data_IF_383561250917
#
_entry.id   IF_383561250917
#
_cell.length_a   1.000
_cell.length_b   1.000
_cell.length_c   1.000
_cell.angle_alpha   90.00
_cell.angle_beta   90.00
_cell.angle_gamma   90.00
#
_symmetry.space_group_name_H-M   'P 1'
#
loop_
_entity.id
_entity.type
_entity.pdbx_description
1 polymer ?
#
# COMPACT_ATOMS: atom_id res chain seq x y z
N UNK A 1 -20.80 -10.39 38.64
CA UNK A 1 -21.35 -10.31 37.35
C UNK A 1 -22.82 -9.67 38.13
N UNK A 2 -22.81 -8.62 38.11
CA UNK A 2 -24.12 -7.96 38.27
C UNK A 2 -24.71 -7.77 37.12
N UNK A 3 -26.23 -7.62 36.92
CA UNK A 3 -26.97 -7.01 35.34
C UNK A 3 -27.47 -5.95 35.54
N UNK A 4 -27.01 -4.93 34.47
CA UNK A 4 -27.54 -3.36 35.01
C UNK A 4 -28.32 -3.15 33.49
N UNK A 5 -29.47 -2.91 33.50
CA UNK A 5 -30.20 -3.07 32.28
C UNK A 5 -30.51 -1.82 32.59
N UNK A 6 -31.09 -0.53 31.40
CA UNK A 6 -32.05 0.62 31.57
C UNK A 6 -33.23 0.18 30.78
N UNK A 7 -33.95 1.45 30.01
CA UNK A 7 -35.40 1.22 29.77
C UNK A 7 -35.55 1.79 28.45
N UNK A 8 -36.13 1.77 27.55
CA UNK A 8 -36.56 2.12 26.89
C UNK A 8 -36.40 3.72 26.21
N UNK A 9 -35.40 4.26 26.82
CA UNK A 9 -35.09 5.71 26.79
C UNK A 9 -33.79 6.22 27.49
N UNK A 10 -33.37 7.20 26.95
CA UNK A 10 -31.88 8.15 27.54
C UNK A 10 -31.96 7.57 28.86
N UNK A 11 -30.93 7.04 29.24
CA UNK A 11 -30.29 6.55 30.47
C UNK A 11 -28.93 6.50 31.32
N UNK A 12 -28.66 7.36 32.11
CA UNK A 12 -27.16 7.15 32.86
C UNK A 12 -26.62 5.71 33.53
N UNK A 13 -26.42 5.17 33.10
CA UNK A 13 -25.99 3.30 33.47
C UNK A 13 -24.50 3.26 33.85
N UNK A 14 -24.30 3.08 35.47
CA UNK A 14 -22.85 2.60 36.19
C UNK A 14 -22.92 1.68 36.56
N UNK A 15 -21.79 1.39 36.29
CA UNK A 15 -20.97 -0.56 36.32
C UNK A 15 -20.30 -0.12 37.56
N UNK A 16 -19.94 -0.94 38.17
CA UNK A 16 -19.76 -1.63 39.66
C UNK A 16 -18.01 -1.98 39.28
N UNK A 17 -16.99 -2.13 40.30
CA UNK A 17 -15.34 -2.57 40.28
C UNK A 17 -15.45 -3.90 40.14
N UNK A 18 -16.49 -4.52 39.34
CA UNK A 18 -16.52 -6.08 39.46
C UNK A 18 -17.28 -6.23 37.80
N UNK A 19 -16.20 -7.66 37.49
CA UNK A 19 -17.24 -8.11 36.34
C UNK A 19 -19.07 -7.58 36.10
N UNK A 20 -19.43 -6.81 34.99
CA UNK A 20 -20.92 -6.64 35.07
C UNK A 20 -21.50 -7.00 33.54
N UNK A 21 -22.74 -7.33 33.14
CA UNK A 21 -22.98 -7.16 32.29
C UNK A 21 -24.66 -5.79 32.03
N UNK A 22 -23.84 -4.72 30.91
CA UNK A 22 -24.94 -3.51 30.79
C UNK A 22 -25.69 -3.68 29.87
N UNK A 23 -26.82 -3.71 29.49
CA UNK A 23 -27.35 -3.09 28.16
C UNK A 23 -28.64 -2.04 28.48
N UNK A 24 -28.25 -1.14 27.65
CA UNK A 24 -28.95 0.19 27.22
C UNK A 24 -29.93 0.11 26.96
N UNK A 25 -30.66 -1.08 25.88
CA UNK A 25 -32.11 -1.23 25.04
C UNK A 25 -32.05 -0.19 24.41
N UNK A 26 -33.11 0.81 24.39
CA UNK A 26 -33.25 2.04 23.59
C UNK A 26 -33.37 3.37 23.84
N UNK A 27 -32.72 4.16 22.91
CA UNK A 27 -33.31 5.60 23.17
C UNK A 27 -31.18 5.96 23.52
N UNK A 28 -30.61 6.96 23.56
CA UNK A 28 -29.34 7.70 23.87
C UNK A 28 -28.65 7.40 24.88
N UNK A 29 -28.23 6.42 25.67
CA UNK A 29 -27.96 6.27 26.91
C UNK A 29 -26.27 6.75 26.87
N UNK A 30 -25.67 6.68 28.33
CA UNK A 30 -24.87 7.00 29.04
C UNK A 30 -24.25 5.79 30.13
N UNK A 31 -23.30 5.14 29.60
CA UNK A 31 -23.07 4.06 30.02
C UNK A 31 -21.33 3.99 30.76
N UNK A 32 -20.96 3.84 31.74
CA UNK A 32 -19.90 4.66 32.59
C UNK A 32 -19.37 3.36 33.31
N UNK A 33 -18.45 2.27 33.18
CA UNK A 33 -18.14 1.06 33.83
C UNK A 33 -16.68 1.66 34.49
N UNK A 34 -16.50 1.58 35.57
CA UNK A 34 -14.99 1.85 36.30
C UNK A 34 -14.03 0.68 36.51
N UNK A 35 -14.49 -0.34 35.91
CA UNK A 35 -13.70 -1.89 36.09
C UNK A 35 -14.23 -3.11 36.14
N UNK A 36 -13.72 -4.16 36.08
CA UNK A 36 -14.34 -5.55 35.94
C UNK A 36 -14.11 -5.94 34.25
N UNK A 37 -14.21 -7.39 34.40
CA UNK A 37 -14.46 -8.04 32.74
C UNK A 37 -15.72 -7.73 32.30
N UNK A 38 -16.07 -6.89 31.42
CA UNK A 38 -17.28 -6.50 31.38
C UNK A 38 -17.54 -7.00 29.71
N UNK A 39 -19.39 -6.68 29.92
CA UNK A 39 -19.85 -7.32 28.61
C UNK A 39 -20.79 -5.79 28.12
N UNK A 40 -20.53 -4.81 27.98
CA UNK A 40 -21.26 -3.79 27.80
C UNK A 40 -22.03 -3.68 26.40
N UNK A 41 -23.39 -3.65 25.92
CA UNK A 41 -24.02 -3.66 25.01
C UNK A 41 -24.75 -2.13 24.78
N UNK A 42 -24.75 -1.21 24.21
CA UNK A 42 -26.06 0.00 23.74
C UNK A 42 -27.21 -0.25 23.67
N UNK A 43 -27.40 -1.16 22.53
CA UNK A 43 -28.52 -1.60 22.04
C UNK A 43 -28.81 -0.13 20.57
N UNK A 44 -30.17 -0.76 20.99
CA UNK A 44 -30.64 0.49 19.88
C UNK A 44 -30.28 2.33 20.72
N UNK A 45 -29.90 3.36 19.48
CA UNK A 45 -29.77 4.46 20.01
C UNK A 45 -28.36 5.25 19.56
N UNK A 46 -27.97 6.64 20.28
CA UNK A 46 -26.35 6.78 19.78
C UNK A 46 -25.64 7.05 21.15
N UNK A 47 -25.05 5.97 22.04
CA UNK A 47 -24.83 5.73 22.96
C UNK A 47 -23.43 6.56 23.25
N UNK A 48 -23.28 6.97 24.36
CA UNK A 48 -22.05 7.28 24.75
C UNK A 48 -21.12 6.12 25.96
N UNK A 49 -20.38 5.38 25.51
CA UNK A 49 -19.88 4.11 26.74
C UNK A 49 -18.33 4.29 26.79
N UNK A 50 -18.14 4.31 28.13
CA UNK A 50 -16.83 3.87 28.64
C UNK A 50 -16.52 2.81 29.50
N UNK A 51 -15.32 1.93 29.03
CA UNK A 51 -14.85 0.80 29.63
C UNK A 51 -14.18 0.78 31.12
N UNK A 52 -13.44 1.22 30.92
CA UNK A 52 -12.71 1.98 32.16
C UNK A 52 -11.24 1.27 32.25
N UNK A 53 -10.79 0.14 32.74
CA UNK A 53 -9.58 -0.10 33.41
C UNK A 53 -8.99 -1.53 32.84
N UNK A 54 -9.91 -2.50 32.57
CA UNK A 54 -9.66 -4.04 32.45
C UNK A 54 -9.98 -4.22 30.89
N UNK A 55 -9.85 -5.33 30.66
CA UNK A 55 -9.98 -6.01 29.44
C UNK A 55 -11.84 -6.08 29.46
N UNK A 56 -12.50 -5.46 28.27
CA UNK A 56 -13.82 -4.98 27.85
C UNK A 56 -14.42 -5.73 26.93
N UNK A 57 -15.46 -6.11 26.62
CA UNK A 57 -15.96 -6.18 25.54
C UNK A 57 -17.09 -5.25 25.35
N UNK A 58 -17.45 -4.32 24.55
CA UNK A 58 -18.31 -3.06 24.13
C UNK A 58 -18.77 -3.12 22.56
N UNK A 59 -20.40 -3.33 22.99
CA UNK A 59 -20.93 -2.79 21.23
C UNK A 59 -21.82 -2.06 21.29
N UNK A 60 -21.66 -0.97 20.56
CA UNK A 60 -22.56 0.42 20.76
C UNK A 60 -23.77 -0.32 20.31
N UNK A 61 -23.72 -0.99 19.06
CA UNK A 61 -25.51 -1.02 18.76
C UNK A 61 -25.94 -0.54 17.55
N UNK A 62 -27.05 -0.75 17.03
CA UNK A 62 -27.52 0.23 15.96
C UNK A 62 -27.54 2.19 16.12
N UNK A 63 -27.07 2.50 16.01
CA UNK A 63 -27.27 3.90 15.93
C UNK A 63 -25.83 4.94 15.68
N UNK A 64 -25.81 5.87 16.22
CA UNK A 64 -24.15 6.41 16.13
C UNK A 64 -23.52 6.48 17.36
N UNK A 65 -22.78 5.86 17.90
CA UNK A 65 -22.26 5.93 19.15
C UNK A 65 -20.73 6.36 19.31
N UNK A 66 -20.38 6.44 20.29
CA UNK A 66 -19.08 6.75 21.04
C UNK A 66 -18.50 5.79 22.39
N UNK A 67 -17.34 5.15 21.46
CA UNK A 67 -17.04 4.02 22.45
C UNK A 67 -15.99 4.60 23.10
N UNK A 68 -15.21 4.68 23.68
CA UNK A 68 -14.29 4.24 24.62
C UNK A 68 -13.90 3.11 25.84
N UNK A 69 -12.75 2.15 25.08
CA UNK A 69 -12.16 1.15 25.80
C UNK A 69 -11.60 1.47 27.34
N UNK A 70 -10.51 2.13 27.08
CA UNK A 70 -9.89 2.92 28.55
C UNK A 70 -8.75 2.13 28.69
N UNK A 71 -8.42 1.48 29.42
CA UNK A 71 -7.08 0.92 29.68
C UNK A 71 -7.42 -0.64 29.43
N UNK A 72 -6.75 -1.47 28.92
CA UNK A 72 -7.31 -2.82 28.54
C UNK A 72 -6.93 -3.94 27.60
N UNK A 73 -7.64 -4.48 26.93
CA UNK A 73 -7.25 -5.30 25.48
C UNK A 73 -8.40 -5.29 25.02
N UNK A 74 -8.78 -4.42 24.59
CA UNK A 74 -10.83 -4.39 24.87
C UNK A 74 -11.12 -4.70 23.22
N UNK A 75 -12.50 -5.24 23.15
CA UNK A 75 -13.13 -5.57 21.86
C UNK A 75 -14.36 -4.72 21.48
N UNK A 76 -13.90 -3.50 20.68
CA UNK A 76 -15.04 -2.59 20.37
C UNK A 76 -15.75 -2.76 19.23
N UNK A 77 -16.78 -2.79 19.33
CA UNK A 77 -17.42 -3.24 18.17
C UNK A 77 -19.03 -2.20 17.76
N UNK A 78 -18.63 -1.24 16.69
CA UNK A 78 -19.99 -0.07 15.94
C UNK A 78 -21.01 -0.20 16.38
N UNK A 79 -21.09 -1.41 14.76
CA UNK A 79 -22.62 -2.00 14.85
C UNK A 79 -22.82 -1.17 13.44
N UNK A 80 -23.69 -1.05 13.54
CA UNK A 80 -24.80 -0.17 12.45
C UNK A 80 -24.81 1.55 12.69
N UNK A 81 -24.28 2.15 12.02
CA UNK A 81 -24.42 3.88 11.58
C UNK A 81 -22.79 4.08 12.25
N UNK A 82 -22.75 5.64 12.21
CA UNK A 82 -21.32 6.22 11.78
C UNK A 82 -20.79 6.26 13.65
N UNK A 83 -20.37 5.57 13.68
CA UNK A 83 -19.59 5.61 15.11
C UNK A 83 -18.53 6.07 15.14
N UNK A 84 -17.87 6.02 16.54
CA UNK A 84 -16.27 6.84 17.17
C UNK A 84 -15.48 6.49 18.40
N UNK A 85 -15.07 4.96 17.86
CA UNK A 85 -13.99 4.15 18.74
C UNK A 85 -12.82 4.63 19.15
N UNK A 86 -12.70 4.92 20.01
CA UNK A 86 -11.21 4.70 21.31
C UNK A 86 -10.88 3.98 21.67
N UNK A 87 -9.68 3.45 21.47
CA UNK A 87 -9.33 2.36 22.43
C UNK A 87 -8.60 2.70 23.36
N UNK A 88 -7.23 3.80 23.22
CA UNK A 88 -6.86 3.93 24.22
C UNK A 88 -5.60 3.74 24.54
N UNK A 89 -5.17 2.65 25.90
CA UNK A 89 -4.39 2.21 26.73
C UNK A 89 -4.62 0.90 26.42
N UNK A 90 -3.71 0.05 25.79
CA UNK A 90 -3.26 -1.48 25.80
C UNK A 90 -3.58 -1.93 24.08
N UNK A 91 -3.73 -3.34 24.12
CA UNK A 91 -3.74 -4.17 22.60
C UNK A 91 -4.99 -4.21 22.26
N UNK A 92 -5.77 -3.44 21.59
CA UNK A 92 -7.15 -3.21 21.76
C UNK A 92 -7.63 -3.83 19.91
N UNK A 93 -8.93 -4.40 20.22
CA UNK A 93 -9.42 -4.71 18.73
C UNK A 93 -10.89 -3.48 18.51
N UNK A 94 -10.68 -3.51 17.55
CA UNK A 94 -11.94 -2.81 17.02
C UNK A 94 -12.29 -2.88 15.57
N UNK A 95 -14.10 -2.94 15.13
CA UNK A 95 -14.47 -3.02 14.19
C UNK A 95 -15.53 -2.00 14.00
N UNK A 96 -15.82 -0.81 13.07
CA UNK A 96 -16.97 -0.14 12.90
C UNK A 96 -18.12 -1.28 12.49
N UNK A 97 -17.87 -1.95 11.45
CA UNK A 97 -18.93 -2.21 10.65
C UNK A 97 -19.73 -1.66 9.98
N UNK A 98 -20.63 -1.59 9.31
CA UNK A 98 -21.75 -1.05 8.37
C UNK A 98 -22.06 0.56 8.86
N UNK A 99 -21.17 1.54 8.43
CA UNK A 99 -21.20 3.04 8.70
C UNK A 99 -19.82 4.06 7.97
N UNK A 100 -20.26 5.05 8.38
CA UNK A 100 -18.81 5.79 8.15
C UNK A 100 -18.08 6.01 9.27
N UNK A 101 -17.71 5.64 9.54
CA UNK A 101 -16.81 5.17 10.86
C UNK A 101 -15.38 6.29 11.37
N UNK A 102 -15.09 6.61 12.57
CA UNK A 102 -14.03 6.87 13.05
C UNK A 102 -13.22 6.14 14.15
N UNK A 103 -12.07 5.38 13.75
CA UNK A 103 -11.22 4.38 14.88
C UNK A 103 -10.00 5.43 14.87
N UNK A 104 -9.54 5.54 16.47
CA UNK A 104 -8.80 5.30 17.21
C UNK A 104 -7.59 4.50 18.22
N UNK A 105 -6.72 3.94 17.57
CA UNK A 105 -6.01 3.13 18.50
C UNK A 105 -5.76 3.54 19.42
N UNK A 106 -4.79 4.29 19.74
CA UNK A 106 -4.25 4.81 21.16
C UNK A 106 -2.74 4.28 21.39
N UNK A 107 -2.61 3.95 22.42
CA UNK A 107 -1.20 3.21 22.73
C UNK A 107 -1.53 1.42 22.39
N UNK A 108 -0.96 1.38 21.79
CA UNK A 108 -1.26 -0.39 21.98
C UNK A 108 0.09 -1.45 20.47
N UNK A 109 -0.73 -2.46 20.00
CA UNK A 109 -0.47 -3.05 18.52
C UNK A 109 -1.51 -3.27 18.58
N UNK A 110 -2.73 -2.48 18.23
CA UNK A 110 -3.93 -2.47 17.79
C UNK A 110 -4.67 -3.41 16.45
N UNK A 111 -5.32 -4.03 16.59
CA UNK A 111 -6.45 -4.09 15.69
C UNK A 111 -7.24 -4.11 15.03
N UNK A 112 -7.59 -2.85 13.61
CA UNK A 112 -8.45 -1.95 14.18
C UNK A 112 -9.11 -2.38 12.16
N UNK A 113 -10.55 -2.51 12.33
CA UNK A 113 -11.06 -2.27 10.70
C UNK A 113 -12.26 -1.37 10.64
N UNK A 114 -12.00 -0.52 9.62
CA UNK A 114 -13.43 0.20 9.13
C UNK A 114 -14.60 -0.29 8.92
N UNK A 115 -14.58 -1.78 8.22
CA UNK A 115 -14.87 -2.79 7.41
C UNK A 115 -16.01 -1.95 6.34
N UNK A 116 -17.32 -1.43 6.63
CA UNK A 116 -17.92 -0.78 5.49
C UNK A 116 -18.73 0.40 5.61
N UNK A 117 -18.19 0.99 4.40
CA UNK A 117 -18.27 2.46 4.34
C UNK A 117 -17.24 3.49 4.24
N UNK A 118 -17.41 5.09 4.50
CA UNK A 118 -15.95 5.99 3.95
C UNK A 118 -15.24 5.85 5.44
N UNK A 119 -14.47 5.25 5.80
CA UNK A 119 -13.82 4.95 7.32
C UNK A 119 -12.65 6.10 6.99
N UNK A 120 -12.21 6.73 8.69
CA UNK A 120 -11.28 6.81 9.05
C UNK A 120 -10.37 6.34 10.26
N UNK A 121 -9.38 5.84 9.77
CA UNK A 121 -8.46 4.75 10.51
C UNK A 121 -7.12 5.13 11.38
N UNK A 122 -6.64 5.50 12.64
CA UNK A 122 -5.90 5.42 13.07
C UNK A 122 -5.31 4.53 13.99
N UNK A 123 -3.88 3.76 13.63
CA UNK A 123 -3.02 3.16 14.59
C UNK A 123 -2.75 4.00 15.96
N UNK A 124 -2.21 5.25 15.86
CA UNK A 124 -1.34 5.97 17.19
C UNK A 124 0.22 5.47 17.32
N UNK A 125 -0.09 5.11 18.14
CA UNK A 125 1.15 4.96 19.30
C UNK A 125 1.37 2.88 19.24
N UNK A 126 2.04 2.41 18.40
CA UNK A 126 2.16 0.97 18.15
C UNK A 126 2.73 0.06 17.22
N UNK A 127 2.16 -0.86 17.01
CA UNK A 127 3.02 -1.59 15.91
C UNK A 127 1.53 -2.36 15.20
N UNK A 128 0.69 -1.43 14.68
CA UNK A 128 -0.36 -1.47 14.66
C UNK A 128 -0.84 -2.41 13.21
N UNK A 129 -1.88 -3.57 13.28
CA UNK A 129 -2.85 -3.70 12.08
C UNK A 129 -3.91 -3.03 11.89
N UNK A 130 -4.33 -1.85 10.69
CA UNK A 130 -5.04 -1.30 10.42
C UNK A 130 -5.61 -1.36 9.11
N UNK A 131 -6.87 -1.49 8.68
CA UNK A 131 -7.63 -1.67 7.49
C UNK A 131 -8.84 -0.59 7.12
N UNK A 132 -9.41 0.15 6.40
CA UNK A 132 -10.40 0.46 5.56
C UNK A 132 -11.47 -0.28 5.84
N UNK A 133 -12.22 -1.21 4.62
CA UNK A 133 -12.61 -2.19 4.27
C UNK A 133 -13.03 -2.24 2.87
N UNK A 134 -14.28 -1.80 2.85
CA UNK A 134 -15.12 -1.61 2.02
C UNK A 134 -14.95 -0.28 1.56
N UNK A 135 -15.26 0.26 0.40
CA UNK A 135 -14.97 1.57 0.18
C UNK A 135 -14.28 2.98 0.31
N UNK A 136 -14.22 3.89 -0.17
CA UNK A 136 -13.23 4.48 -0.31
C UNK A 136 -12.55 5.54 1.42
N UNK A 137 -11.44 5.02 1.82
CA UNK A 137 -10.77 4.65 2.99
C UNK A 137 -10.08 5.61 3.26
N UNK A 138 -9.79 6.55 4.19
CA UNK A 138 -8.31 6.83 4.50
C UNK A 138 -7.62 6.22 6.27
N UNK A 139 -6.44 5.91 5.69
CA UNK A 139 -6.25 5.19 6.88
C UNK A 139 -4.84 5.18 7.66
N UNK A 140 -4.18 5.40 8.72
CA UNK A 140 -2.76 6.01 9.38
C UNK A 140 -2.47 4.98 10.07
N UNK A 141 -1.36 4.23 9.84
CA UNK A 141 -0.45 3.27 10.66
C UNK A 141 0.18 4.40 12.25
N UNK A 142 0.42 5.06 11.88
CA UNK A 142 1.03 5.62 12.51
C UNK A 142 2.62 6.16 13.36
N UNK A 143 2.77 6.36 14.70
CA UNK A 143 4.40 5.41 15.15
C UNK A 143 4.40 4.37 15.23
N UNK A 144 5.10 3.32 14.65
CA UNK A 144 4.91 2.26 14.58
C UNK A 144 5.92 1.42 13.42
N UNK A 145 5.81 -0.05 13.60
CA UNK A 145 5.80 -0.47 12.32
C UNK A 145 4.18 -1.43 11.95
N UNK A 146 3.82 -0.69 10.95
CA UNK A 146 2.55 -1.27 10.99
C UNK A 146 2.36 -1.56 9.81
N UNK A 147 0.90 -2.65 9.44
CA UNK A 147 0.26 -3.50 8.09
C UNK A 147 -0.66 -1.95 7.99
N UNK A 148 -0.52 -2.00 7.14
CA UNK A 148 -1.86 -0.88 6.63
C UNK A 148 -2.46 -0.89 5.75
N UNK A 149 -3.48 -1.37 5.68
CA UNK A 149 -4.62 -2.29 4.55
C UNK A 149 -5.83 -1.46 3.76
N UNK A 150 -5.49 -0.88 2.09
CA UNK A 150 -6.91 -0.87 2.41
C UNK A 150 -7.91 -1.52 1.65
N UNK A 151 -8.05 -2.61 1.58
CA UNK A 151 -9.21 -3.30 1.09
C UNK A 151 -9.93 -2.93 -0.39
N UNK A 152 -10.89 -2.77 -0.36
CA UNK A 152 -11.69 -2.54 -1.58
C UNK A 152 -12.40 -1.34 -1.50
N UNK A 153 -11.49 -0.46 -2.40
CA UNK A 153 -11.69 1.05 -2.64
C UNK A 153 -11.34 1.99 -3.58
N UNK A 154 -11.07 2.96 -2.91
CA UNK A 154 -9.90 3.46 -3.74
C UNK A 154 -9.38 4.93 -2.66
N UNK A 155 -8.37 4.06 -2.12
CA UNK A 155 -7.72 4.67 -0.35
C UNK A 155 -6.93 5.40 0.06
N UNK A 156 -6.66 6.35 0.69
CA UNK A 156 -5.26 6.99 1.05
C UNK A 156 -4.68 6.43 1.95
N UNK A 157 -3.43 5.62 2.59
CA UNK A 157 -2.65 5.22 2.85
C UNK A 157 -1.29 5.53 3.66
N UNK A 158 -1.35 5.64 4.96
CA UNK A 158 -0.31 6.69 5.36
C UNK A 158 0.69 5.83 6.23
N UNK A 159 1.87 4.84 6.47
CA UNK A 159 2.69 4.53 7.27
C UNK A 159 3.12 4.94 8.18
N UNK A 160 3.14 6.34 7.86
CA UNK A 160 3.91 7.51 9.06
C UNK A 160 5.04 7.14 9.68
N UNK A 161 5.20 7.01 10.90
CA UNK A 161 6.98 6.55 11.29
C UNK A 161 6.91 5.06 11.77
N UNK A 162 7.44 4.39 10.70
CA UNK A 162 8.82 3.78 10.94
C UNK A 162 9.30 2.39 10.21
N UNK A 163 8.95 1.30 9.99
CA UNK A 163 8.96 0.23 9.14
C UNK A 163 7.92 -0.47 8.45
N UNK A 164 7.06 0.34 7.45
CA UNK A 164 5.25 -0.46 7.32
C UNK A 164 5.57 -0.81 6.73
N UNK A 165 4.03 -1.82 6.46
CA UNK A 165 3.63 -2.24 4.77
C UNK A 165 2.52 -1.77 4.79
N UNK A 166 2.12 -1.28 3.33
CA UNK A 166 1.00 -0.67 2.94
C UNK A 166 0.42 -1.76 1.39
N UNK A 167 -0.52 -1.58 1.54
CA UNK A 167 -1.42 -2.99 0.24
C UNK A 167 -2.40 -1.76 0.40
N UNK A 168 -2.54 -1.66 -1.06
CA UNK A 168 -3.41 -0.52 -1.71
C UNK A 168 -4.65 -1.98 -1.90
N UNK A 169 -4.38 -3.06 -2.27
CA UNK A 169 -5.13 -4.12 -3.03
C UNK A 169 -5.95 -3.32 -3.79
N UNK A 170 -7.47 -3.34 -4.00
CA UNK A 170 -8.28 -2.88 -5.10
C UNK A 170 -8.88 -1.79 -5.29
N UNK A 171 -8.27 -1.11 -6.09
CA UNK A 171 -9.04 0.34 -5.90
C UNK A 171 -7.78 1.25 -7.26
N UNK A 172 -7.97 2.61 -6.96
CA UNK A 172 -6.65 3.48 -7.36
C UNK A 172 -6.57 3.99 -6.36
N UNK A 173 -5.13 3.77 -5.53
CA UNK A 173 -4.84 3.93 -4.14
C UNK A 173 -3.85 5.33 -4.46
N UNK A 174 -3.62 5.72 -2.53
CA UNK A 174 -2.74 6.84 -2.88
C UNK A 174 -1.98 6.14 -1.21
N UNK A 175 -0.92 6.22 -1.73
CA UNK A 175 -0.19 5.43 -0.37
C UNK A 175 1.43 6.49 -0.38
N UNK A 176 1.81 6.44 1.14
CA UNK A 176 2.76 7.16 1.35
C UNK A 176 3.41 6.34 2.70
N UNK A 177 4.52 5.77 2.64
CA UNK A 177 5.47 5.24 3.43
C UNK A 177 6.12 6.21 4.94
N UNK A 178 5.65 7.25 4.36
CA UNK A 178 6.54 8.14 5.29
C UNK A 178 7.98 7.83 6.20
N UNK A 179 8.40 8.22 6.92
CA UNK A 179 9.57 8.34 7.12
C UNK A 179 10.31 6.05 7.63
N UNK A 180 11.62 5.94 7.75
CA UNK A 180 12.20 4.68 7.91
C UNK A 180 11.54 3.60 6.80
N UNK A 181 11.59 2.61 6.74
CA UNK A 181 11.90 1.53 5.66
C UNK A 181 10.92 1.24 4.95
N UNK A 182 9.88 1.31 4.21
CA UNK A 182 8.28 0.35 3.97
C UNK A 182 8.49 0.08 2.66
N UNK A 183 7.62 -1.00 2.31
CA UNK A 183 6.94 -1.82 1.47
C UNK A 183 5.32 -1.07 1.07
N UNK A 184 5.39 -0.87 -0.08
CA UNK A 184 3.98 -0.37 -0.84
C UNK A 184 3.73 -1.14 -1.81
N UNK A 185 2.63 -1.78 -1.66
CA UNK A 185 1.62 -2.27 -2.90
C UNK A 185 0.71 -2.19 -3.31
N UNK A 186 0.81 -1.37 -4.85
CA UNK A 186 -0.44 -0.94 -5.16
C UNK A 186 -1.61 -1.99 -5.39
N UNK A 187 -1.15 -3.08 -5.99
CA UNK A 187 -1.30 -4.29 -6.45
C UNK A 187 -2.73 -3.96 -7.55
N UNK A 188 -3.88 -4.11 -7.63
CA UNK A 188 -4.80 -3.75 -8.67
C UNK A 188 -5.50 -2.48 -8.57
N UNK A 189 -5.19 -1.44 -9.62
CA UNK A 189 -5.70 -0.26 -9.97
C UNK A 189 -4.46 0.33 -11.00
N UNK A 190 -5.09 1.83 -10.73
CA UNK A 190 -4.13 2.94 -11.06
C UNK A 190 -3.16 3.61 -9.68
N UNK A 191 -2.42 2.96 -9.19
CA UNK A 191 -1.86 3.19 -7.59
C UNK A 191 -0.82 4.53 -7.60
N UNK A 192 -1.04 5.49 -6.69
CA UNK A 192 0.31 6.25 -6.34
C UNK A 192 0.87 6.16 -5.24
N UNK A 193 1.95 6.05 -5.19
CA UNK A 193 3.01 6.19 -4.35
C UNK A 193 3.76 7.27 -4.21
N UNK A 194 3.39 8.10 -2.62
CA UNK A 194 3.66 9.68 -2.81
C UNK A 194 5.06 9.64 -1.85
N UNK A 195 5.38 10.44 -2.30
CA UNK A 195 6.95 11.54 -1.37
C UNK A 195 6.94 12.76 -1.43
N UNK A 196 7.30 13.22 -0.34
CA UNK A 196 7.67 14.49 0.55
C UNK A 196 8.61 14.70 0.28
N UNK A 197 9.28 14.99 -1.02
CA UNK A 197 11.11 14.78 -1.46
C UNK A 197 10.90 15.55 -2.77
N UNK A 198 11.39 16.25 -3.24
CA UNK A 198 11.67 16.68 -5.29
C UNK A 198 12.21 15.34 -5.51
N UNK A 199 12.04 14.96 -6.55
CA UNK A 199 12.72 13.75 -7.44
C UNK A 199 14.12 13.91 -7.57
N UNK A 200 14.39 14.96 -7.86
CA UNK A 200 16.30 15.23 -7.51
C UNK A 200 16.82 15.07 -6.28
N UNK A 201 16.05 14.99 -5.59
CA UNK A 201 16.55 14.78 -4.19
C UNK A 201 16.40 12.64 -3.67
N UNK A 202 15.75 12.37 -4.44
CA UNK A 202 15.26 10.92 -4.73
C UNK A 202 16.53 9.81 -5.36
N UNK A 203 16.88 9.33 -4.40
CA UNK A 203 18.16 7.84 -4.92
C UNK A 203 16.62 6.74 -5.33
N UNK A 204 16.62 6.28 -6.62
CA UNK A 204 15.48 5.63 -7.47
C UNK A 204 16.41 4.48 -7.98
N UNK A 205 15.69 3.63 -7.73
CA UNK A 205 16.71 2.49 -8.44
C UNK A 205 15.34 1.66 -9.02
N UNK A 206 15.02 0.65 -10.31
CA UNK A 206 14.20 0.12 -10.66
C UNK A 206 14.84 -0.94 -11.41
N UNK A 207 13.91 -2.20 -10.93
CA UNK A 207 13.51 -3.63 -11.89
C UNK A 207 12.29 -3.97 -12.35
N UNK A 208 12.01 -3.26 -13.54
CA UNK A 208 10.53 -2.74 -13.80
C UNK A 208 9.32 -2.20 -12.71
N UNK A 209 8.38 -3.09 -12.67
CA UNK A 209 7.55 -2.64 -11.71
C UNK A 209 8.03 -3.00 -10.18
N UNK A 210 8.90 -3.42 -9.74
CA UNK A 210 9.42 -3.36 -8.85
C UNK A 210 10.65 -1.60 -8.25
N UNK A 211 10.11 -1.07 -8.02
CA UNK A 211 11.02 -0.27 -7.46
C UNK A 211 11.68 -0.11 -6.23
N UNK A 212 12.75 1.14 -5.60
CA UNK A 212 13.51 1.32 -4.80
C UNK A 212 13.76 2.58 -4.18
N UNK A 213 12.92 3.45 -3.58
CA UNK A 213 12.65 4.79 -3.39
C UNK A 213 13.39 5.37 -2.50
N UNK A 214 14.65 6.24 -2.59
CA UNK A 214 15.20 6.87 -0.88
C UNK A 214 15.37 8.09 -1.09
N UNK A 215 15.06 8.85 0.01
CA UNK A 215 14.90 10.40 0.29
C UNK A 215 14.29 10.46 1.60
N UNK A 216 14.91 11.89 2.31
CA UNK A 216 14.39 12.29 3.88
C UNK A 216 14.49 11.55 5.10
N UNK A 217 15.26 10.76 4.87
CA UNK A 217 15.58 9.41 6.12
C UNK A 217 13.90 8.39 5.94
N UNK A 218 13.53 7.95 4.94
CA UNK A 218 12.85 7.17 3.96
C UNK A 218 13.54 6.46 3.15
N UNK A 219 13.46 4.75 2.90
CA UNK A 219 13.89 3.82 2.09
C UNK A 219 12.32 3.04 1.74
N UNK A 220 12.02 3.56 0.38
CA UNK A 220 10.64 2.66 -0.10
C UNK A 220 10.92 1.60 -0.76
N UNK A 221 10.05 0.48 -0.66
CA UNK A 221 10.12 -0.69 -1.54
C UNK A 221 8.95 -0.76 -2.75
N UNK A 222 8.71 -0.01 -3.42
CA UNK A 222 7.19 0.00 -4.04
C UNK A 222 7.43 -1.08 -5.38
N UNK A 223 5.91 -1.68 -5.63
CA UNK A 223 5.53 -2.35 -6.22
C UNK A 223 4.14 -1.99 -6.65
N UNK A 224 3.64 -2.90 -7.55
CA UNK A 224 2.43 -2.72 -8.15
C UNK A 224 2.32 -1.24 -8.83
N UNK A 225 2.87 -0.19 -9.00
CA UNK A 225 2.28 1.13 -8.90
C UNK A 225 2.70 1.66 -10.10
N UNK A 226 1.73 3.11 -10.54
CA UNK A 226 1.18 3.24 -11.85
C UNK A 226 1.91 4.35 -11.69
N UNK A 227 2.05 5.61 -10.81
CA UNK A 227 2.13 7.04 -10.38
C UNK A 227 3.46 7.10 -9.34
N UNK A 228 4.69 7.21 -9.33
CA UNK A 228 5.45 8.33 -8.47
C UNK A 228 5.02 9.69 -8.32
N UNK A 229 4.65 10.19 -7.67
CA UNK A 229 3.71 11.04 -6.94
C UNK A 229 5.07 12.14 -6.10
N UNK A 230 6.28 12.99 -6.89
CA UNK A 230 7.09 13.89 -5.99
C UNK A 230 6.78 15.20 -5.71
N UNK A 231 7.14 15.14 -4.65
CA UNK A 231 6.47 17.02 -4.11
C UNK A 231 6.91 17.60 -5.34
N UNK A 232 7.31 17.83 -6.41
CA UNK A 232 8.00 18.76 -7.62
C UNK A 232 7.17 18.05 -9.08
N UNK A 233 7.06 16.99 -8.69
CA UNK A 233 6.36 15.85 -9.56
C UNK A 233 5.45 15.00 -9.90
N UNK A 234 4.75 14.43 -10.84
CA UNK A 234 4.48 12.82 -10.86
C UNK A 234 5.43 12.70 -11.96
N UNK A 235 5.82 10.68 -11.84
CA UNK A 235 6.03 10.31 -13.08
C UNK A 235 5.13 8.85 -13.20
N UNK A 236 4.71 8.90 -14.39
CA UNK A 236 3.54 8.22 -14.79
C UNK A 236 4.28 6.79 -15.31
N UNK A 237 4.13 5.61 -15.27
CA UNK A 237 4.86 4.50 -15.49
C UNK A 237 3.82 3.83 -16.49
N UNK A 238 4.61 3.38 -17.73
CA UNK A 238 4.05 2.74 -18.79
C UNK A 238 2.85 3.48 -19.49
N UNK A 239 2.57 4.36 -19.58
CA UNK A 239 1.65 5.53 -20.55
C UNK A 239 2.30 5.65 -21.91
N UNK A 240 3.36 4.77 -22.03
CA UNK A 240 3.50 4.66 -23.48
C UNK A 240 3.71 3.05 -23.87
N UNK A 241 5.33 2.81 -24.61
CA UNK A 241 6.04 1.65 -24.13
C UNK A 241 6.42 0.88 -23.07
N UNK A 242 5.76 -0.02 -22.67
CA UNK A 242 5.66 -0.54 -20.98
C UNK A 242 7.14 -1.00 -21.20
N UNK A 243 8.52 -1.78 -21.89
CA UNK A 243 9.73 -2.04 -21.63
C UNK A 243 10.05 -0.52 -21.56
N UNK A 244 9.68 0.58 -21.73
CA UNK A 244 10.70 1.76 -20.90
C UNK A 244 9.88 2.13 -19.88
N UNK A 245 11.01 2.44 -18.65
CA UNK A 245 10.71 2.52 -17.31
C UNK A 245 11.32 3.71 -16.77
N UNK A 246 9.88 4.75 -16.12
CA UNK A 246 9.76 6.12 -16.71
C UNK A 246 10.93 6.72 -15.48
N UNK A 247 10.47 6.10 -14.36
CA UNK A 247 11.56 6.16 -12.99
C UNK A 247 12.89 5.93 -13.09
N UNK A 248 13.15 5.07 -13.91
CA UNK A 248 14.57 4.23 -14.34
C UNK A 248 15.01 5.50 -15.22
N UNK A 249 14.31 5.74 -16.39
CA UNK A 249 14.91 6.28 -17.30
C UNK A 249 15.12 7.91 -17.03
N UNK A 250 14.44 8.76 -15.66
CA UNK A 250 14.15 9.82 -15.66
C UNK A 250 15.29 9.97 -14.15
N UNK A 251 15.59 8.93 -13.57
CA UNK A 251 16.79 9.28 -12.57
C UNK A 251 18.05 8.92 -13.16
N UNK A 252 18.29 8.05 -14.28
CA UNK A 252 19.52 7.79 -15.17
C UNK A 252 19.53 9.55 -16.01
N UNK A 253 18.61 10.04 -16.70
CA UNK A 253 18.66 11.16 -17.35
C UNK A 253 18.21 12.27 -17.31
N UNK A 254 18.69 12.81 -15.47
CA UNK A 254 18.11 14.32 -15.74
C UNK A 254 18.48 15.23 -16.53
N UNK A 255 18.67 15.46 -17.53
CA UNK A 255 18.46 16.39 -18.47
C UNK A 255 16.83 15.94 -19.51
N UNK A 256 16.60 14.85 -19.34
CA UNK A 256 15.39 14.74 -20.36
C UNK A 256 13.97 15.08 -18.89
N UNK A 257 14.60 14.88 -17.83
CA UNK A 257 13.76 15.06 -17.06
C UNK A 257 13.78 16.40 -16.69
N UNK A 258 14.41 17.23 -16.46
CA UNK A 258 14.79 19.17 -16.88
C UNK A 258 14.14 19.65 -17.91
N UNK A 259 13.88 18.82 -18.76
CA UNK A 259 13.18 19.40 -20.28
C UNK A 259 11.34 19.20 -20.04
N UNK A 260 11.23 18.52 -18.91
CA UNK A 260 9.68 18.51 -18.96
C UNK A 260 9.52 17.02 -20.40
N UNK A 261 10.81 16.63 -20.74
CA UNK A 261 10.44 15.53 -21.64
C UNK A 261 9.80 14.11 -21.09
N UNK A 262 8.49 13.48 -21.86
CA UNK A 262 8.62 12.19 -21.15
C UNK A 262 9.41 10.69 -21.92
N UNK A 263 9.50 10.09 -21.37
CA UNK A 263 10.67 9.54 -21.07
C UNK A 263 10.50 8.22 -22.48
N UNK A 264 9.29 7.45 -22.43
CA UNK A 264 9.43 6.89 -23.85
C UNK A 264 9.21 7.51 -24.81
N UNK A 265 8.52 9.00 -25.30
CA UNK A 265 8.63 10.15 -26.82
C UNK A 265 9.80 10.20 -27.08
N UNK A 266 10.79 10.80 -25.33
CA UNK A 266 12.28 10.89 -25.96
C UNK A 266 12.83 9.53 -25.73
N UNK A 267 13.15 8.84 -25.23
CA UNK A 267 13.58 7.42 -26.20
C UNK A 267 13.35 7.21 -27.50
N UNK A 268 11.94 6.72 -27.75
CA UNK A 268 11.80 6.67 -29.16
C UNK A 268 12.45 7.44 -29.90
N UNK A 269 11.97 8.90 -29.98
CA UNK A 269 12.54 9.69 -31.04
C UNK A 269 14.49 10.03 -30.68
N UNK A 270 14.80 9.80 -29.99
CA UNK A 270 16.79 10.43 -29.87
C UNK A 270 16.95 9.22 -28.82
N UNK A 271 16.35 8.34 -27.46
CA UNK A 271 17.46 8.19 -26.74
C UNK A 271 17.88 6.90 -27.15
N UNK A 272 17.49 6.22 -27.95
CA UNK A 272 17.97 4.78 -28.49
C UNK A 272 19.19 5.04 -29.33
N UNK A 273 19.08 6.09 -29.99
CA UNK A 273 19.85 6.74 -30.91
C UNK A 273 21.12 7.21 -30.15
N UNK A 274 21.29 7.79 -29.07
CA UNK A 274 22.01 8.32 -28.30
C UNK A 274 22.57 7.34 -27.38
N UNK A 275 21.87 5.78 -27.59
CA UNK A 275 22.38 4.98 -26.81
C UNK A 275 22.41 4.85 -25.31
N UNK A 276 21.14 5.08 -25.00
CA UNK A 276 20.56 5.58 -23.54
C UNK A 276 19.55 4.37 -23.37
N UNK A 277 20.14 3.27 -21.89
CA UNK A 277 19.13 2.73 -21.52
C UNK A 277 17.51 2.86 -21.49
N UNK A 278 16.71 2.12 -21.79
CA UNK A 278 15.37 2.38 -21.56
C UNK A 278 14.66 1.58 -19.93
N UNK A 279 15.69 0.87 -19.79
CA UNK A 279 15.20 -0.06 -18.15
C UNK A 279 16.75 -0.60 -17.71
N UNK A 280 16.79 -1.45 -16.89
CA UNK A 280 17.76 -1.79 -16.59
C UNK A 280 18.55 -2.93 -16.65
N UNK A 281 17.45 -3.77 -17.69
CA UNK A 281 18.08 -5.30 -18.40
C UNK A 281 18.39 -4.84 -19.52
N UNK A 282 18.45 -3.63 -20.63
CA UNK A 282 18.23 -3.34 -21.49
C UNK A 282 19.74 -2.24 -21.80
N UNK A 283 20.41 -3.19 -22.47
CA UNK A 283 21.43 -2.32 -23.09
C UNK A 283 21.48 -1.61 -24.40
N UNK A 284 21.21 -0.95 -24.43
CA UNK A 284 21.13 -0.39 -25.99
C UNK A 284 22.37 -0.44 -26.85
N UNK A 285 23.49 0.13 -26.15
CA UNK A 285 24.81 0.45 -26.61
C UNK A 285 25.23 -0.54 -27.28
N UNK A 286 25.12 -1.74 -25.90
CA UNK A 286 25.97 -3.33 -26.26
C UNK A 286 25.03 -4.21 -27.24
N UNK A 287 23.81 -3.90 -27.24
CA UNK A 287 22.76 -4.51 -28.28
C UNK A 287 23.21 -4.27 -30.06
N UNK A 288 23.52 -2.65 -29.94
CA UNK A 288 23.94 -2.49 -31.13
C UNK A 288 24.87 -2.83 -31.68
N UNK A 289 26.07 -3.05 -30.74
CA UNK A 289 27.26 -3.45 -30.66
C UNK A 289 27.14 -5.18 -31.02
N UNK A 290 26.62 -5.50 -30.45
CA UNK A 290 26.50 -7.48 -30.53
C UNK A 290 25.97 -7.60 -31.84
N UNK A 291 25.10 -7.00 -32.01
CA UNK A 291 23.78 -7.16 -33.48
C UNK A 291 23.83 -6.17 -34.61
N UNK A 292 25.30 -6.51 -35.29
CA UNK A 292 25.60 -5.61 -36.37
C UNK A 292 24.34 -5.34 -37.71
N UNK A 293 23.53 -6.44 -37.86
CA UNK A 293 22.26 -6.37 -38.83
C UNK A 293 21.35 -5.35 -38.14
N UNK A 294 20.72 -4.98 -36.75
CA UNK A 294 20.19 -4.36 -36.16
C UNK A 294 20.75 -2.66 -36.07
N UNK A 295 22.24 -2.84 -36.33
CA UNK A 295 22.49 -1.30 -36.39
C UNK A 295 22.82 -0.81 -37.59
N UNK A 296 23.10 -1.93 -38.92
CA UNK A 296 23.31 -1.35 -40.30
C UNK A 296 22.11 -1.38 -40.69
N UNK A 297 20.53 -1.97 -40.02
CA UNK A 297 19.18 -1.65 -40.55
C UNK A 297 18.61 -0.11 -39.70
N UNK A 298 19.39 0.42 -38.89
CA UNK A 298 19.48 1.71 -38.25
C UNK A 298 17.68 1.48 -37.57
N UNK A 299 17.25 0.06 -37.10
CA UNK A 299 16.22 0.20 -36.07
C UNK A 299 15.96 0.18 -34.90
N UNK A 300 15.18 1.06 -34.38
CA UNK A 300 15.56 0.57 -32.68
C UNK A 300 15.72 -0.41 -31.91
N UNK A 301 16.72 -0.83 -31.47
CA UNK A 301 16.80 -1.77 -30.71
C UNK A 301 16.44 -2.59 -29.97
N UNK A 302 15.52 -1.58 -29.04
CA UNK A 302 14.24 -2.25 -27.87
C UNK A 302 12.73 -2.84 -28.78
N UNK A 303 12.51 -1.97 -29.80
CA UNK A 303 11.79 -2.38 -30.71
C UNK A 303 11.82 -3.91 -31.58
N UNK A 304 12.81 -3.64 -31.83
CA UNK A 304 13.44 -4.77 -32.32
C UNK A 304 13.65 -6.30 -31.32
N UNK A 305 14.19 -5.89 -30.25
CA UNK A 305 14.37 -7.18 -29.36
C UNK A 305 13.06 -7.60 -28.95
N UNK A 306 11.90 -6.83 -28.35
CA UNK A 306 10.72 -7.01 -27.82
C UNK A 306 9.82 -7.63 -29.39
N UNK A 307 10.35 -7.79 -30.67
CA UNK A 307 9.35 -8.35 -31.63
C UNK A 307 10.08 -9.56 -32.08
N UNK A 308 11.15 -9.04 -32.68
CA UNK A 308 12.32 -10.62 -33.09
C UNK A 308 13.05 -10.93 -32.34
N UNK A 309 13.97 -10.05 -31.50
CA UNK A 309 15.15 -10.83 -30.65
C UNK A 309 15.07 -11.52 -30.07
N UNK A 310 14.18 -11.80 -29.17
CA UNK A 310 14.25 -12.52 -28.11
C UNK A 310 13.54 -13.97 -28.86
N UNK A 311 12.97 -13.87 -30.12
CA UNK A 311 12.87 -15.17 -30.69
C UNK A 311 13.74 -15.97 -31.27
N UNK A 312 14.72 -15.35 -31.49
CA UNK A 312 15.85 -15.23 -32.31
C UNK A 312 16.90 -15.91 -31.32
N UNK A 313 16.54 -16.04 -30.06
CA UNK A 313 17.53 -16.05 -28.72
C UNK A 313 18.64 -15.06 -28.55
N UNK A 314 18.48 -13.88 -28.87
CA UNK A 314 19.36 -12.77 -28.88
C UNK A 314 19.10 -12.35 -27.09
N UNK A 315 20.14 -11.24 -26.67
CA UNK A 315 19.55 -11.25 -25.06
C UNK A 315 20.14 -9.60 -24.88
N UNK A 316 19.05 -8.96 -24.36
CA UNK A 316 19.17 -7.56 -24.27
C UNK A 316 20.20 -6.43 -23.55
N UNK A 317 21.30 -7.50 -22.69
CA UNK A 317 22.14 -6.87 -21.97
C UNK A 317 22.71 -8.30 -21.30
N UNK A 318 24.41 -8.21 -20.70
CA UNK A 318 24.99 -9.18 -20.34
C UNK A 318 24.06 -9.68 -18.92
N UNK A 319 23.12 -8.58 -18.10
CA UNK A 319 22.55 -8.85 -17.45
C UNK A 319 21.15 -9.84 -17.16
N UNK A 320 20.93 -10.00 -18.44
CA UNK A 320 20.26 -10.62 -18.68
C UNK A 320 19.72 -12.07 -20.14
N UNK A 321 20.32 -13.17 -19.25
CA UNK A 321 20.09 -14.24 -20.68
C UNK A 321 18.17 -14.78 -20.76
N UNK A 322 18.16 -14.49 -22.30
CA UNK A 322 16.72 -14.72 -22.33
C UNK A 322 16.37 -16.13 -22.84
N UNK A 323 18.10 -17.34 -23.39
CA UNK A 323 17.35 -18.44 -23.49
C UNK A 323 17.35 -18.98 -21.73
N UNK A 324 18.45 -18.60 -21.26
CA UNK A 324 18.31 -19.36 -19.75
C UNK A 324 17.26 -19.00 -18.96
N UNK A 325 16.68 -17.70 -19.04
CA UNK A 325 14.85 -16.88 -18.73
C UNK A 325 14.09 -18.07 -19.11
N UNK A 326 13.89 -18.32 -20.28
CA UNK A 326 12.61 -18.79 -20.73
C UNK A 326 12.89 -20.86 -20.48
N UNK A 327 13.91 -21.28 -20.06
CA UNK A 327 14.39 -22.02 -19.53
C UNK A 327 13.86 -22.67 -17.88
N UNK A 328 14.16 -22.07 -17.30
CA UNK A 328 14.00 -21.30 -15.64
C UNK A 328 12.10 -21.25 -16.07
N UNK A 329 11.84 -20.67 -16.54
CA UNK A 329 10.31 -20.27 -16.51
C UNK A 329 9.49 -20.96 -17.54
N UNK A 330 9.58 -21.97 -17.75
CA UNK A 330 8.65 -22.99 -18.36
C UNK A 330 7.78 -22.31 -18.55
N UNK A 331 6.81 -21.53 -17.88
CA UNK A 331 5.34 -20.63 -17.45
C UNK A 331 5.44 -20.17 -18.63
N UNK A 332 6.42 -19.05 -18.86
CA UNK A 332 6.69 -18.10 -19.66
C UNK A 332 6.75 -18.21 -21.10
N UNK A 333 7.86 -19.32 -21.18
CA UNK A 333 7.92 -20.57 -22.46
C UNK A 333 6.81 -20.92 -23.61
N UNK A 334 5.94 -21.51 -22.56
CA UNK A 334 4.57 -22.04 -23.04
C UNK A 334 3.68 -21.46 -23.42
N UNK A 335 3.38 -20.00 -22.50
CA UNK A 335 2.88 -18.75 -23.31
C UNK A 335 2.81 -18.23 -24.54
N UNK A 336 4.49 -18.32 -24.58
CA UNK A 336 5.19 -17.68 -25.99
C UNK A 336 5.28 -15.77 -25.30
N UNK A 337 5.42 -15.89 -24.38
CA UNK A 337 5.98 -14.31 -23.96
C UNK A 337 7.20 -13.89 -23.56
N UNK A 338 6.95 -12.55 -23.83
CA UNK A 338 8.45 -11.96 -24.48
C UNK A 338 9.61 -11.85 -23.12
N UNK A 339 10.52 -12.57 -22.57
CA UNK A 339 11.06 -13.00 -21.52
C UNK A 339 11.32 -11.58 -20.68
N UNK A 340 11.90 -10.65 -20.88
CA UNK A 340 12.40 -9.30 -20.47
C UNK A 340 11.02 -8.98 -20.29
N UNK A 341 10.12 -8.65 -20.96
CA UNK A 341 9.05 -7.75 -20.92
C UNK A 341 7.82 -8.14 -19.43
N UNK A 342 7.45 -9.65 -19.75
CA UNK A 342 7.71 -10.74 -18.37
C UNK A 342 8.21 -10.54 -16.99
N UNK A 343 9.45 -10.08 -17.00
CA UNK A 343 10.54 -9.90 -16.48
C UNK A 343 10.27 -8.99 -15.81
N UNK A 344 10.47 -8.06 -16.63
CA UNK A 344 9.73 -6.00 -16.09
C UNK A 344 8.48 -5.71 -15.33
N UNK A 345 7.28 -6.50 -16.27
CA UNK A 345 6.02 -6.69 -15.13
C UNK A 345 6.04 -7.00 -14.17
N UNK A 346 6.09 -8.74 -14.23
CA UNK A 346 6.47 -9.62 -13.05
C UNK A 346 7.05 -10.52 -12.38
N UNK A 347 8.01 -10.44 -13.23
CA UNK A 347 9.24 -11.66 -12.66
C UNK A 347 10.33 -10.85 -11.89
N UNK A 348 10.51 -9.61 -11.31
CA UNK A 348 11.05 -8.84 -10.44
C UNK A 348 10.10 -8.84 -9.34
N UNK A 349 9.52 -8.65 -9.28
CA UNK A 349 7.94 -8.99 -7.45
C UNK A 349 8.29 -9.85 -7.57
N UNK A 350 8.14 -11.24 -8.39
CA UNK A 350 8.68 -12.50 -8.17
C UNK A 350 9.59 -13.48 -7.80
N UNK A 351 10.99 -12.23 -7.95
CA UNK A 351 12.18 -12.83 -7.48
C UNK A 351 12.67 -13.53 -8.14
N UNK A 352 12.08 -13.55 -9.63
CA UNK A 352 12.85 -14.24 -10.72
C UNK A 352 14.05 -14.02 -11.00
N UNK A 353 15.33 -14.96 -11.26
CA UNK A 353 17.04 -14.71 -11.55
C UNK A 353 16.48 -14.08 -13.54
N UNK A 354 17.18 -12.76 -13.69
CA UNK A 354 17.71 -12.65 -15.08
C UNK A 354 18.86 -13.44 -15.73
N UNK A 355 19.55 -14.10 -14.57
CA UNK A 355 20.84 -15.27 -14.85
C UNK A 355 21.57 -13.95 -16.01
N UNK A 356 23.20 -13.73 -15.23
CA UNK A 356 24.39 -13.05 -16.24
C UNK A 356 24.45 -13.75 -17.04
N UNK A 357 24.46 -13.61 -18.55
CA UNK A 357 24.94 -14.21 -19.96
C UNK A 357 26.15 -14.20 -20.17
N UNK A 358 26.85 -13.47 -19.71
CA UNK A 358 28.65 -13.69 -19.46
C UNK A 358 29.15 -14.25 -20.77
N UNK A 359 28.06 -14.02 -21.87
CA UNK A 359 28.69 -14.05 -23.58
C UNK A 359 28.19 -12.44 -24.23
N UNK A 360 27.13 -12.01 -23.56
CA UNK A 360 26.76 -10.38 -23.96
C UNK A 360 28.39 -9.89 -24.08
N UNK A 361 28.42 -9.22 -25.28
CA UNK A 361 29.75 -8.52 -25.17
C UNK A 361 29.71 -6.86 -25.47
#
# INVERSE_FOLDING_TARGET
MATISGTNGDNVLNGTLQDDVILGLLGNDVITDPGGFNRIDGQDGNDTITGGNNVDYIAGGPGNDTIYGGNGSDQLIGEIGNDTIYGQDGDDYAAGNPGDDVLYGGRGNDFFVGEQGADLVFGEEGNDFVAGGEDDDTVYGGDGNDLVDGDLGNDVLFGDAGNDVLFGDYGNDRMSGGTGTNTLDGALGIDTAVFNFNFAQAGATSAGTLSSIAGQNSLDTVKNTDVFAFADRSILQGDGNQAVDDLFYLSQYGDVYRNGNDAEQHFSDYGWKEGRNPNAFFDTKGYLAAYADVAAAGINPLEHYLTYGWKEGRDPSAQFDTKQYLAANGDVAAAGLNPLLHYLEYGAVEGRATFNDGTFA
#
